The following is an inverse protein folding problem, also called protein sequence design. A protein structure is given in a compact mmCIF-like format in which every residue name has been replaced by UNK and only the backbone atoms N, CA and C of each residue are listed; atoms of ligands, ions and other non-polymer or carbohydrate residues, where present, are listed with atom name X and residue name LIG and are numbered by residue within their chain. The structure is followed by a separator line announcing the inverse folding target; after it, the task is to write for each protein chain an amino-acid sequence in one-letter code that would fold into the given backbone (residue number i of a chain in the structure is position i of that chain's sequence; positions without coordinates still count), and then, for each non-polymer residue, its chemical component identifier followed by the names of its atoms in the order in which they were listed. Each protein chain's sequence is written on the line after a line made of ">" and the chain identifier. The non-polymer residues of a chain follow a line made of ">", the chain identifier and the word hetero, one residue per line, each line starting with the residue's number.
data_IF_395171758099
#
_entry.id   IF_395171758099
#
_cell.length_a   1.000
_cell.length_b   1.000
_cell.length_c   1.000
_cell.angle_alpha   90.00
_cell.angle_beta   90.00
_cell.angle_gamma   90.00
#
_symmetry.space_group_name_H-M   'P 1'
#
loop_
_entity.id
_entity.type
_entity.pdbx_description
1 polymer ?
#
# COMPACT_ATOMS: atom_id res chain seq x y z
N UNK A 1 -21.23 -18.38 40.95
CA UNK A 1 -21.14 -18.19 39.66
C UNK A 1 -19.11 -17.56 39.25
N UNK A 2 -18.64 -17.82 38.48
CA UNK A 2 -16.86 -17.11 38.51
C UNK A 2 -17.11 -16.25 37.49
N UNK A 3 -16.98 -14.87 37.96
CA UNK A 3 -17.30 -13.91 37.13
C UNK A 3 -15.86 -14.00 35.55
N UNK A 4 -16.94 -13.28 34.85
CA UNK A 4 -16.51 -13.61 33.37
C UNK A 4 -15.51 -11.98 33.39
N UNK A 5 -14.53 -12.31 33.16
CA UNK A 5 -13.25 -11.04 33.18
C UNK A 5 -13.42 -10.57 31.89
N UNK A 6 -14.35 -9.87 31.40
CA UNK A 6 -14.26 -9.06 30.50
C UNK A 6 -12.93 -8.57 30.32
N UNK A 7 -12.26 -8.90 29.29
CA UNK A 7 -10.25 -7.65 29.35
C UNK A 7 -11.34 -6.90 28.17
N UNK A 8 -10.90 -5.69 28.46
CA UNK A 8 -11.64 -4.37 27.42
C UNK A 8 -10.67 -4.75 26.02
N UNK A 9 -11.17 -4.64 25.50
CA UNK A 9 -10.81 -4.52 23.77
C UNK A 9 -10.35 -3.35 22.99
N UNK A 10 -9.22 -3.10 22.75
CA UNK A 10 -8.39 -1.45 22.49
C UNK A 10 -8.18 -1.94 21.24
N UNK A 11 -8.91 -0.75 20.35
CA UNK A 11 -8.43 -0.70 18.72
C UNK A 11 -7.02 0.22 18.06
N UNK A 12 -6.45 -0.67 17.63
CA UNK A 12 -5.14 0.69 17.32
C UNK A 12 -4.78 0.96 15.92
N UNK A 13 -4.98 1.86 15.29
CA UNK A 13 -4.84 2.64 13.89
C UNK A 13 -6.09 2.61 13.47
N UNK A 14 -5.77 3.64 12.12
CA UNK A 14 -7.17 3.74 11.48
C UNK A 14 -8.37 4.03 11.79
N UNK A 15 -8.40 5.36 13.03
CA UNK A 15 -10.02 5.35 13.56
C UNK A 15 -10.86 6.06 12.09
N UNK A 16 -10.40 7.06 11.27
CA UNK A 16 -11.18 7.52 10.33
C UNK A 16 -11.36 6.41 8.88
N UNK A 17 -12.28 6.17 9.41
CA UNK A 17 -13.66 5.32 8.36
C UNK A 17 -12.40 4.49 7.36
N UNK A 18 -11.90 3.99 7.28
CA UNK A 18 -10.97 3.77 5.76
C UNK A 18 -10.94 3.77 5.02
N UNK A 19 -11.07 4.97 3.93
CA UNK A 19 -11.22 4.91 3.20
C UNK A 19 -11.00 3.85 1.71
N UNK A 20 -11.49 3.09 0.97
CA UNK A 20 -11.31 1.96 0.14
C UNK A 20 -10.14 2.61 -1.16
N UNK A 21 -8.85 1.97 -0.90
CA UNK A 21 -7.78 1.91 -2.52
C UNK A 21 -8.72 2.14 -3.41
N UNK A 22 -9.08 3.37 -3.98
CA UNK A 22 -9.30 2.95 -5.50
C UNK A 22 -8.09 2.98 -6.83
N UNK A 23 -8.25 2.39 -7.56
CA UNK A 23 -6.86 2.24 -8.58
C UNK A 23 -7.99 2.43 -9.95
N UNK A 24 -8.39 3.68 -9.42
CA UNK A 24 -8.78 4.21 -10.92
C UNK A 24 -8.37 4.84 -12.10
N UNK A 25 -7.51 3.88 -12.66
CA UNK A 25 -6.97 4.74 -13.62
C UNK A 25 -7.62 5.96 -14.06
N UNK A 26 -6.76 7.45 -14.10
CA UNK A 26 -7.16 8.40 -14.62
C UNK A 26 -6.49 7.71 -16.73
N UNK A 27 -7.55 8.03 -17.40
CA UNK A 27 -7.30 8.04 -18.93
C UNK A 27 -6.02 8.90 -19.09
N UNK A 28 -5.13 8.66 -19.92
CA UNK A 28 -3.98 9.28 -20.06
C UNK A 28 -3.69 10.82 -20.76
N UNK A 29 -3.65 11.53 -19.94
CA UNK A 29 -3.15 12.89 -20.58
C UNK A 29 -1.58 13.01 -20.67
N UNK A 30 -1.27 13.67 -22.09
CA UNK A 30 -0.31 13.87 -22.91
C UNK A 30 0.78 13.35 -23.08
N UNK A 31 1.29 12.73 -24.40
CA UNK A 31 2.31 12.42 -24.53
C UNK A 31 3.28 11.36 -24.64
N UNK A 32 2.76 9.91 -24.77
CA UNK A 32 3.05 8.55 -24.92
C UNK A 32 4.29 8.26 -23.82
N UNK A 33 4.12 8.69 -22.98
CA UNK A 33 4.78 7.10 -21.39
C UNK A 33 3.93 6.24 -21.15
N UNK A 34 4.06 5.25 -20.48
CA UNK A 34 3.49 4.19 -19.69
C UNK A 34 2.51 4.74 -18.55
N UNK A 35 1.63 5.09 -19.10
CA UNK A 35 0.46 6.16 -18.16
C UNK A 35 -0.53 4.74 -18.13
N UNK A 36 -0.71 4.64 -16.56
CA UNK A 36 -1.12 3.21 -16.11
C UNK A 36 -1.17 3.40 -14.51
N UNK A 37 -0.15 3.86 -13.93
CA UNK A 37 -0.61 3.86 -12.57
C UNK A 37 -1.46 5.17 -12.04
N UNK A 38 -2.49 5.36 -12.24
CA UNK A 38 -3.41 6.51 -12.06
C UNK A 38 -3.56 6.62 -10.22
N UNK A 39 -2.67 7.61 -9.80
CA UNK A 39 -3.08 7.78 -8.51
C UNK A 39 -2.90 6.27 -7.52
N UNK A 40 -2.88 5.35 -7.77
CA UNK A 40 -3.04 4.06 -7.22
C UNK A 40 -1.26 3.43 -6.21
N UNK A 41 -1.75 4.32 -4.80
CA UNK A 41 -0.21 3.41 -4.08
C UNK A 41 -0.32 2.18 -3.68
N UNK A 42 0.53 1.57 -4.62
CA UNK A 42 0.36 0.09 -4.01
C UNK A 42 1.98 0.13 -3.14
N UNK A 43 1.53 -0.60 -1.94
CA UNK A 43 2.84 -1.10 -1.01
C UNK A 43 3.53 -2.49 -2.09
N UNK A 44 5.10 -2.16 -2.54
CA UNK A 44 5.72 -2.91 -2.85
C UNK A 44 6.84 -3.34 -1.79
N UNK A 45 7.13 -4.71 -1.43
CA UNK A 45 8.33 -5.40 -0.74
C UNK A 45 8.79 -4.26 0.07
N UNK A 46 7.93 -3.89 1.16
CA UNK A 46 8.28 -3.04 2.28
C UNK A 46 7.56 -3.38 3.76
N UNK A 47 8.25 -3.15 4.49
CA UNK A 47 7.51 -3.21 5.80
C UNK A 47 7.14 -1.41 6.17
N UNK A 48 5.43 -1.14 6.63
CA UNK A 48 5.60 -0.29 6.57
C UNK A 48 4.35 0.26 7.99
N UNK A 49 4.07 1.20 8.70
CA UNK A 49 3.32 1.54 10.23
C UNK A 49 2.81 2.68 9.84
N UNK A 50 1.45 3.39 9.77
CA UNK A 50 1.01 4.76 10.10
C UNK A 50 1.66 5.70 11.18
N UNK A 51 2.38 6.86 11.35
CA UNK A 51 2.55 7.71 12.12
C UNK A 51 1.68 8.68 12.20
N UNK A 52 0.71 9.05 11.74
CA UNK A 52 -0.41 9.83 11.65
C UNK A 52 -1.73 10.09 10.99
N UNK A 53 -2.49 10.10 11.89
CA UNK A 53 -3.81 9.67 10.82
C UNK A 53 -5.19 10.28 12.03
N UNK A 54 -5.88 11.42 10.98
CA UNK A 54 -7.07 12.24 11.62
C UNK A 54 -6.82 12.61 13.12
N UNK A 55 -5.96 13.27 13.00
CA UNK A 55 -5.24 14.34 14.37
C UNK A 55 -4.73 13.38 15.17
N UNK A 56 -4.72 11.86 15.00
CA UNK A 56 -3.55 11.27 16.08
C UNK A 56 -2.44 11.14 15.97
N UNK A 57 -1.70 10.98 16.67
CA UNK A 57 0.00 10.54 16.34
C UNK A 57 0.05 9.42 16.82
N UNK A 58 1.12 8.47 15.70
CA UNK A 58 1.84 7.07 16.00
C UNK A 58 0.18 5.76 16.62
N UNK A 59 -0.60 5.76 15.46
CA UNK A 59 -1.96 5.71 15.90
C UNK A 59 -1.95 3.87 16.35
N UNK A 60 -0.57 3.05 15.75
CA UNK A 60 -0.32 1.32 15.96
C UNK A 60 0.44 1.35 16.91
N UNK A 61 1.06 2.16 17.93
CA UNK A 61 1.86 2.22 19.02
C UNK A 61 0.62 1.74 20.05
N UNK A 62 1.15 0.21 20.18
CA UNK A 62 0.78 -0.21 21.87
C UNK A 62 0.61 0.52 23.04
N UNK A 63 -0.52 0.70 23.48
CA UNK A 63 -0.94 1.49 24.16
C UNK A 63 -0.55 1.24 25.59
N UNK A 64 -1.23 -0.75 26.00
CA UNK A 64 -0.32 -1.26 27.29
C UNK A 64 0.02 -2.74 26.75
N UNK A 65 0.68 -3.06 27.94
CA UNK A 65 0.78 -4.70 27.56
C UNK A 65 -0.18 -5.07 26.92
N UNK A 66 -0.09 -6.17 25.90
CA UNK A 66 -1.59 -6.79 25.61
C UNK A 66 -1.35 -7.97 24.38
N UNK A 67 -2.25 -8.48 24.18
CA UNK A 67 -2.56 -9.67 23.30
C UNK A 67 -3.32 -9.05 21.91
N UNK A 68 -2.49 -9.21 20.72
CA UNK A 68 -2.94 -9.19 19.38
C UNK A 68 -3.51 -10.20 19.02
N UNK A 69 -4.96 -9.77 18.65
CA UNK A 69 -6.10 -11.15 18.36
C UNK A 69 -6.54 -11.04 16.79
N UNK A 70 -6.64 -10.06 16.17
CA UNK A 70 -7.18 -9.51 14.62
C UNK A 70 -6.29 -8.50 13.85
N UNK A 71 -6.99 -8.21 12.68
CA UNK A 71 -6.38 -7.36 11.99
C UNK A 71 -7.36 -6.90 10.71
N UNK A 72 -8.55 -5.73 10.78
CA UNK A 72 -8.79 -5.18 10.12
C UNK A 72 -8.27 -4.18 8.55
N UNK A 73 -8.56 -5.01 7.44
CA UNK A 73 -8.26 -3.94 6.24
C UNK A 73 -8.99 -3.43 5.17
N UNK A 74 -8.88 -2.67 4.30
CA UNK A 74 -9.08 -2.59 2.94
C UNK A 74 -8.69 -2.46 2.04
N UNK A 75 -8.74 -3.71 1.01
CA UNK A 75 -7.75 -3.99 0.29
C UNK A 75 -8.07 -3.50 -0.88
N UNK A 76 -7.48 -2.85 -1.67
CA UNK A 76 -7.94 -1.90 -2.92
C UNK A 76 -8.44 -3.06 -3.98
N UNK A 77 -9.31 -2.69 -4.84
CA UNK A 77 -9.33 -3.51 -6.14
C UNK A 77 -8.70 -2.88 -6.86
N UNK A 78 -7.87 -4.01 -7.89
CA UNK A 78 -6.89 -4.43 -9.07
C UNK A 78 -8.19 -3.87 -10.27
N UNK A 79 -7.98 -3.23 -11.20
CA UNK A 79 -8.47 -3.46 -12.48
C UNK A 79 -7.75 -2.99 -13.77
N UNK A 80 -7.98 -3.99 -14.68
CA UNK A 80 -7.51 -3.96 -15.54
C UNK A 80 -7.92 -2.98 -16.60
N UNK A 81 -7.42 -1.62 -17.02
CA UNK A 81 -7.68 -0.77 -17.73
C UNK A 81 -7.05 -0.75 -19.19
N UNK A 82 -8.27 0.12 -19.84
CA UNK A 82 -7.99 0.10 -21.42
C UNK A 82 -7.92 1.45 -22.20
N UNK A 83 -6.51 1.84 -22.51
CA UNK A 83 -6.70 3.08 -23.00
C UNK A 83 -6.52 3.07 -24.64
N UNK A 84 -7.50 4.29 -25.24
CA UNK A 84 -7.40 4.32 -26.53
C UNK A 84 -6.24 4.56 -27.08
N UNK A 85 -5.10 4.32 -27.40
CA UNK A 85 -4.11 4.91 -28.15
C UNK A 85 -4.19 5.18 -29.80
N UNK A 86 -5.00 4.64 -30.72
CA UNK A 86 -4.92 5.33 -31.81
C UNK A 86 -7.24 5.48 -32.03
N UNK A 87 -7.57 6.78 -32.75
CA UNK A 87 -8.96 6.50 -33.18
C UNK A 87 -8.56 6.50 -34.64
N UNK A 88 -9.41 5.85 -35.09
CA UNK A 88 -10.41 6.37 -36.34
C UNK A 88 -11.76 6.87 -36.44
N UNK A 89 -11.70 7.73 -37.98
CA UNK A 89 -13.14 7.69 -38.17
C UNK A 89 -13.24 7.50 -39.25
N UNK A 90 -14.99 6.66 -39.04
CA UNK A 90 -15.66 5.57 -40.44
C UNK A 90 -16.98 6.85 -40.27
N UNK A 91 -17.59 6.60 -41.61
CA UNK A 91 -18.62 6.99 -41.79
C UNK A 91 -20.05 6.32 -41.62
N UNK A 92 -20.83 7.24 -40.96
CA UNK A 92 -22.40 6.28 -40.28
C UNK A 92 -23.09 7.14 -41.10
N UNK A 93 -24.13 6.31 -41.51
CA UNK A 93 -25.51 6.74 -41.58
C UNK A 93 -26.42 6.20 -40.65
N UNK A 94 -26.95 7.36 -39.88
CA UNK A 94 -28.14 6.65 -38.65
C UNK A 94 -29.34 8.00 -39.42
N UNK A 95 -30.74 6.83 -38.82
CA UNK A 95 -31.90 6.90 -39.29
C UNK A 95 -32.14 7.50 -37.60
N UNK A 96 -32.41 8.68 -37.48
CA UNK A 96 -33.66 8.88 -36.17
C UNK A 96 -34.52 9.56 -36.35
N UNK A 97 -35.44 8.94 -35.57
CA UNK A 97 -36.48 9.91 -36.03
C UNK A 97 -37.33 10.19 -37.40
N UNK A 98 -37.11 8.98 -38.07
CA UNK A 98 -37.35 8.79 -39.79
C UNK A 98 -36.13 9.69 -40.69
N UNK A 99 -35.30 10.36 -39.78
CA UNK A 99 -34.17 11.28 -40.78
C UNK A 99 -33.36 10.87 -40.79
N UNK A 100 -32.71 10.51 -42.28
CA UNK A 100 -31.52 9.89 -42.64
C UNK A 100 -30.32 11.39 -42.07
N UNK A 101 -28.78 11.10 -41.32
CA UNK A 101 -28.46 12.19 -40.86
C UNK A 101 -26.75 10.88 -41.20
N UNK A 102 -26.17 11.46 -41.75
CA UNK A 102 -24.51 10.91 -42.31
C UNK A 102 -23.58 11.88 -41.25
N UNK A 103 -22.53 11.16 -40.72
CA UNK A 103 -21.66 11.53 -39.55
C UNK A 103 -20.77 11.38 -39.85
N UNK A 104 -19.36 11.42 -39.18
CA UNK A 104 -18.45 10.73 -39.01
C UNK A 104 -17.88 10.49 -37.53
N UNK A 105 -18.15 9.38 -37.08
CA UNK A 105 -18.05 9.14 -35.70
C UNK A 105 -16.96 8.23 -35.06
N UNK A 106 -16.35 8.99 -34.04
CA UNK A 106 -14.77 8.61 -33.76
C UNK A 106 -15.12 7.30 -32.70
N UNK A 107 -14.48 6.38 -33.63
CA UNK A 107 -14.01 5.21 -32.96
C UNK A 107 -12.66 4.63 -32.42
N UNK A 108 -12.59 3.91 -31.27
CA UNK A 108 -11.06 3.73 -31.43
C UNK A 108 -10.47 2.44 -32.31
N UNK A 109 -9.17 2.11 -32.59
CA UNK A 109 -9.26 1.16 -33.82
C UNK A 109 -8.30 0.48 -33.06
N UNK A 110 -7.17 0.88 -32.18
CA UNK A 110 -6.42 0.56 -31.11
C UNK A 110 -6.23 1.14 -29.62
N UNK A 111 -5.98 0.04 -28.93
CA UNK A 111 -6.62 -0.22 -27.38
C UNK A 111 -4.90 -0.65 -26.81
N UNK A 112 -4.16 -0.14 -25.77
CA UNK A 112 -3.18 -0.57 -24.96
C UNK A 112 -4.29 -0.67 -23.91
N UNK A 113 -3.65 -2.43 -23.27
CA UNK A 113 -4.56 -2.88 -22.20
C UNK A 113 -3.26 -3.18 -21.20
N UNK A 114 -3.92 -2.80 -20.06
CA UNK A 114 -2.70 -3.04 -18.96
C UNK A 114 -3.62 -3.51 -18.17
N UNK A 115 -3.02 -4.93 -17.35
CA UNK A 115 -3.07 -5.87 -16.86
C UNK A 115 -2.88 -5.24 -15.52
N UNK A 116 -3.55 -4.83 -14.41
CA UNK A 116 -2.59 -4.26 -13.64
C UNK A 116 -2.00 -5.58 -12.75
N UNK A 117 -3.15 -6.51 -12.20
CA UNK A 117 -2.19 -7.90 -11.63
C UNK A 117 -1.48 -8.34 -12.04
N UNK A 118 -1.39 -8.79 -13.53
CA UNK A 118 -0.27 -9.31 -14.36
C UNK A 118 1.24 -8.62 -13.90
N UNK A 119 0.88 -6.94 -14.11
CA UNK A 119 1.99 -6.15 -14.35
C UNK A 119 2.78 -6.39 -12.59
N UNK A 120 1.78 -6.29 -11.48
CA UNK A 120 2.71 -6.53 -10.42
C UNK A 120 3.32 -8.04 -10.03
N UNK A 121 2.54 -8.86 -10.44
CA UNK A 121 2.57 -10.23 -10.16
C UNK A 121 4.35 -10.10 -11.06
N UNK A 122 4.58 -9.84 -12.34
CA UNK A 122 5.60 -9.84 -13.38
C UNK A 122 6.63 -8.63 -12.29
N UNK A 123 6.41 -7.99 -11.57
CA UNK A 123 7.28 -6.70 -11.14
C UNK A 123 7.82 -6.89 -10.04
N UNK A 124 6.69 -7.37 -8.79
CA UNK A 124 6.93 -7.54 -7.29
C UNK A 124 7.02 -9.13 -6.67
N UNK A 125 6.61 -10.63 -8.18
CA UNK A 125 6.80 -11.24 -7.55
C UNK A 125 4.83 -12.03 -7.05
N UNK A 126 4.84 -13.02 -7.66
CA UNK A 126 3.71 -13.36 -8.18
C UNK A 126 2.57 -13.33 -6.72
N UNK A 127 1.37 -12.94 -6.42
CA UNK A 127 0.17 -13.19 -5.64
C UNK A 127 0.57 -12.27 -4.51
N UNK A 128 -0.42 -11.00 -4.33
CA UNK A 128 -0.52 -10.03 -3.64
C UNK A 128 -0.57 -10.44 -2.08
N UNK A 129 0.92 -10.27 -1.36
CA UNK A 129 1.11 -10.87 0.25
C UNK A 129 1.27 -9.78 1.32
N UNK A 130 1.01 -10.01 2.46
CA UNK A 130 1.10 -9.30 3.51
C UNK A 130 1.50 -9.96 4.50
N UNK A 131 1.75 -9.77 5.87
CA UNK A 131 1.92 -10.71 6.65
C UNK A 131 2.03 -9.26 8.15
N UNK A 132 1.36 -9.87 9.29
CA UNK A 132 1.54 -8.38 10.27
C UNK A 132 2.99 -8.69 10.77
N UNK A 133 3.23 -7.18 10.88
CA UNK A 133 4.87 -7.93 12.04
C UNK A 133 4.66 -6.53 12.89
N UNK A 134 5.42 -6.91 14.33
CA UNK A 134 5.75 -6.02 15.55
C UNK A 134 6.94 -5.16 15.92
N UNK A 135 7.04 -3.92 15.43
CA UNK A 135 8.30 -3.44 15.21
C UNK A 135 8.78 -2.84 17.10
N UNK A 136 9.68 -3.55 17.97
CA UNK A 136 10.00 -2.85 19.48
C UNK A 136 10.79 -1.41 18.78
N UNK A 137 10.97 -0.44 19.07
CA UNK A 137 11.41 0.68 18.91
C UNK A 137 13.28 0.39 20.05
N UNK A 138 14.11 0.30 19.19
CA UNK A 138 15.44 0.12 19.74
C UNK A 138 16.37 1.77 20.44
N UNK A 139 17.07 1.49 21.68
CA UNK A 139 17.48 2.22 21.42
C UNK A 139 17.72 3.38 21.13
N UNK A 140 18.14 4.37 20.76
CA UNK A 140 19.09 5.60 19.84
C UNK A 140 20.32 5.32 20.20
N UNK A 141 21.15 4.93 19.22
CA UNK A 141 22.50 4.80 18.91
C UNK A 141 23.35 6.50 18.93
N UNK A 142 22.39 7.17 17.91
CA UNK A 142 23.35 8.46 18.07
C UNK A 142 22.79 9.03 16.59
N UNK A 143 22.03 10.27 16.84
CA UNK A 143 21.55 11.24 15.41
C UNK A 143 19.73 10.65 14.99
N UNK A 144 19.59 11.38 14.10
CA UNK A 144 18.40 11.39 13.15
C UNK A 144 17.74 9.75 12.93
N UNK A 145 18.56 8.76 13.13
CA UNK A 145 17.98 7.08 12.81
C UNK A 145 16.73 6.74 13.77
N UNK A 146 15.90 6.29 12.85
CA UNK A 146 14.39 5.70 13.42
C UNK A 146 14.80 3.93 13.50
N UNK A 147 15.56 3.57 14.39
CA UNK A 147 15.45 1.88 14.15
C UNK A 147 15.12 0.99 15.24
N UNK A 148 14.19 0.05 14.55
CA UNK A 148 12.97 -0.75 15.46
C UNK A 148 13.35 -2.29 15.01
N UNK A 149 13.23 -3.35 15.93
CA UNK A 149 13.67 -4.74 15.68
C UNK A 149 12.41 -5.34 15.83
N UNK A 150 12.69 -5.95 14.75
CA UNK A 150 11.54 -7.39 14.31
C UNK A 150 11.52 -8.05 15.57
N UNK A 151 10.34 -7.72 16.46
CA UNK A 151 10.27 -8.75 17.78
C UNK A 151 8.73 -9.64 17.38
N UNK A 152 8.11 -10.07 16.51
CA UNK A 152 7.30 -11.02 16.35
C UNK A 152 6.66 -10.20 14.97
N UNK A 153 6.59 -11.57 14.12
CA UNK A 153 5.96 -12.00 13.02
C UNK A 153 4.51 -12.75 13.12
N UNK A 154 2.91 -12.34 12.25
CA UNK A 154 1.98 -12.91 11.85
C UNK A 154 2.20 -13.71 10.84
N UNK A 155 1.33 -14.58 10.49
CA UNK A 155 1.08 -15.91 9.10
C UNK A 155 1.32 -14.76 7.76
N UNK A 156 1.47 -15.39 6.94
CA UNK A 156 2.05 -14.49 5.94
C UNK A 156 -0.06 -14.69 4.75
N UNK A 157 -0.72 -13.63 4.08
CA UNK A 157 -1.92 -13.51 4.09
C UNK A 157 -2.13 -13.29 2.79
N UNK A 158 -2.56 -13.80 1.78
CA UNK A 158 -2.85 -13.62 0.33
C UNK A 158 -4.25 -12.70 0.24
N UNK A 159 -3.99 -11.87 -0.70
CA UNK A 159 -4.75 -10.74 -0.61
C UNK A 159 -5.72 -10.54 -1.62
N UNK A 160 -5.38 -11.45 -2.93
CA UNK A 160 -5.99 -11.49 -4.36
C UNK A 160 -7.90 -11.83 -3.71
N UNK A 161 -8.23 -12.54 -3.17
CA UNK A 161 -9.24 -12.95 -2.90
C UNK A 161 -10.35 -11.84 -2.29
N UNK A 162 -9.56 -10.85 -1.60
CA UNK A 162 -9.91 -9.79 -0.70
C UNK A 162 -9.81 -8.27 -1.43
N UNK A 163 -9.40 -8.47 -2.72
CA UNK A 163 -9.23 -7.59 -3.52
C UNK A 163 -10.90 -6.42 -3.71
N UNK A 164 -10.87 -5.25 -3.53
CA UNK A 164 -11.85 -4.75 -3.12
C UNK A 164 -13.34 -4.43 -2.44
N UNK A 165 -12.20 -5.30 -0.82
CA UNK A 165 -13.21 -5.59 0.06
C UNK A 165 -12.90 -4.96 1.45
N UNK A 166 -13.33 -4.72 2.52
CA UNK A 166 -13.03 -4.68 3.88
C UNK A 166 -12.93 -6.00 4.17
N UNK A 167 -12.01 -6.04 4.89
CA UNK A 167 -11.98 -7.64 5.95
C UNK A 167 -11.36 -7.34 7.34
N UNK A 168 -11.79 -8.56 7.62
CA UNK A 168 -11.35 -8.57 9.22
C UNK A 168 -10.72 -9.65 9.76
N UNK A 169 -9.34 -10.07 9.83
CA UNK A 169 -8.95 -11.19 10.02
C UNK A 169 -8.82 -11.65 11.24
N UNK A 170 -9.26 -13.02 11.97
CA UNK A 170 -8.73 -13.23 13.86
C UNK A 170 -7.37 -14.30 12.99
N UNK A 171 -7.06 -13.50 13.79
CA UNK A 171 -4.76 -14.30 14.21
C UNK A 171 -5.37 -15.40 14.66
N UNK A 172 -5.23 -16.58 14.13
CA UNK A 172 -5.01 -17.71 14.25
C UNK A 172 -4.00 -18.28 16.25
N UNK A 173 -3.03 -17.96 15.87
CA UNK A 173 -2.08 -17.56 16.92
C UNK A 173 -2.05 -16.12 16.95
N UNK A 174 -2.14 -15.99 18.54
CA UNK A 174 -2.43 -14.81 19.09
C UNK A 174 -0.91 -14.32 19.07
N UNK A 175 -0.22 -12.51 19.36
CA UNK A 175 0.75 -12.41 19.42
C UNK A 175 0.80 -11.58 20.78
N UNK A 176 1.47 -11.81 21.77
CA UNK A 176 1.97 -10.89 22.74
C UNK A 176 2.68 -9.59 22.45
N UNK A 177 2.19 -8.41 22.80
CA UNK A 177 3.02 -7.50 22.65
C UNK A 177 3.47 -6.63 23.76
N UNK A 178 4.26 -5.65 24.04
CA UNK A 178 4.65 -4.83 24.69
C UNK A 178 3.94 -3.21 24.71
N UNK A 179 3.85 -2.49 25.74
CA UNK A 179 3.69 -1.26 25.85
C UNK A 179 4.58 -0.25 25.12
N UNK A 180 4.44 0.29 23.75
CA UNK A 180 5.41 1.21 22.91
C UNK A 180 5.96 0.20 22.04
N UNK A 181 5.65 -1.17 21.51
CA UNK A 181 5.96 -1.69 20.28
C UNK A 181 4.93 -1.05 19.56
N UNK A 182 5.24 -1.24 18.18
CA UNK A 182 4.53 -0.45 17.24
C UNK A 182 4.31 -1.89 16.17
N UNK A 183 2.73 -1.74 15.71
CA UNK A 183 1.93 -2.31 15.05
C UNK A 183 2.14 -2.07 13.43
N UNK A 184 2.90 -2.77 12.49
CA UNK A 184 2.54 -2.80 10.99
C UNK A 184 2.45 -3.76 10.13
N UNK A 185 2.66 -3.34 8.72
CA UNK A 185 2.75 -4.44 7.73
C UNK A 185 4.13 -4.78 6.97
N UNK A 186 4.03 -5.92 7.06
CA UNK A 186 5.34 -5.98 6.18
C UNK A 186 4.60 -6.58 4.93
N UNK A 187 5.14 -6.05 3.61
CA UNK A 187 4.31 -6.54 1.99
C UNK A 187 5.36 -7.54 1.42
N UNK A 188 5.96 -8.93 1.64
CA UNK A 188 7.15 -9.33 0.62
C UNK A 188 6.89 -9.28 -0.80
N UNK A 189 5.60 -8.95 -1.42
CA UNK A 189 5.52 -8.87 -2.58
C UNK A 189 4.62 -7.94 -2.69
N UNK A 190 3.34 -7.44 -3.77
CA UNK A 190 2.78 -6.33 -3.32
C UNK A 190 1.41 -6.14 -2.85
N UNK A 191 0.71 -4.91 -2.28
CA UNK A 191 -0.60 -4.92 -1.27
C UNK A 191 -1.22 -3.55 -1.94
N UNK A 192 -2.24 -3.77 -2.52
CA UNK A 192 -3.00 -2.34 -2.84
C UNK A 192 -3.85 -2.02 -1.92
N UNK A 193 -2.96 -1.39 -1.03
CA UNK A 193 -3.74 -0.68 0.45
C UNK A 193 -3.28 0.12 1.03
N UNK A 194 -3.15 1.57 0.12
CA UNK A 194 -3.01 2.73 0.22
C UNK A 194 -3.67 3.89 -0.60
N UNK A 195 -4.37 4.35 -0.19
CA UNK A 195 -5.01 5.96 -0.76
C UNK A 195 -4.34 6.90 -0.64
N UNK A 196 -3.33 7.25 -1.97
CA UNK A 196 -3.08 8.85 -1.16
C UNK A 196 -3.85 9.44 -0.62
N UNK A 197 -3.67 9.76 0.35
CA UNK A 197 -4.83 11.42 1.19
C UNK A 197 -5.04 12.07 0.06
N UNK A 198 -6.24 12.53 0.26
CA UNK A 198 -6.82 14.05 -0.27
C UNK A 198 -5.95 14.99 -0.01
N UNK A 199 -5.21 16.14 -0.95
CA UNK A 199 -4.70 17.03 -0.59
C UNK A 199 -4.96 17.97 0.67
N UNK A 200 -4.15 18.05 1.26
CA UNK A 200 -4.11 18.76 2.49
C UNK A 200 -4.50 18.41 4.01
N UNK A 201 -4.38 16.86 4.00
CA UNK A 201 -4.57 15.70 4.95
C UNK A 201 -3.11 15.57 6.24
N UNK A 202 -3.19 15.66 7.24
CA UNK A 202 -1.82 15.25 7.78
C UNK A 202 -1.12 14.27 8.38
N UNK A 203 -2.17 13.04 7.24
CA UNK A 203 -2.21 11.07 7.65
C UNK A 203 -0.66 11.21 6.66
N UNK A 204 0.05 10.31 7.93
CA UNK A 204 1.64 9.86 6.95
C UNK A 204 1.54 8.66 7.64
N UNK A 205 2.88 7.89 6.73
CA UNK A 205 3.01 6.68 7.29
C UNK A 205 5.10 6.60 7.19
N UNK A 206 5.27 5.72 8.04
CA UNK A 206 6.93 5.06 7.64
C UNK A 206 6.58 4.02 7.36
N UNK A 207 8.11 3.63 6.35
CA UNK A 207 8.32 2.76 5.76
C UNK A 207 10.27 2.42 6.17
N UNK A 208 10.22 1.31 6.10
CA UNK A 208 11.77 0.42 6.08
C UNK A 208 12.53 1.10 5.02
N UNK A 209 14.22 1.56 4.89
CA UNK A 209 14.80 1.55 4.44
C UNK A 209 15.25 0.49 3.60
N UNK A 210 15.84 0.07 2.52
CA UNK A 210 16.75 -0.46 2.01
C UNK A 210 17.95 -0.69 3.02
N UNK A 211 18.69 -1.22 2.44
CA UNK A 211 20.12 -1.38 3.20
C UNK A 211 21.47 -0.61 2.07
N UNK A 212 22.08 -0.16 3.34
CA UNK A 212 22.71 1.05 2.45
C UNK A 212 23.60 0.47 1.35
N UNK A 213 23.75 1.24 0.40
CA UNK A 213 24.20 0.60 -1.13
C UNK A 213 23.04 0.02 -1.82
N UNK A 214 22.17 -0.08 -1.33
CA UNK A 214 20.75 -0.51 -2.39
C UNK A 214 20.26 0.33 -3.38
N UNK A 215 20.37 0.01 -4.92
CA UNK A 215 19.90 0.67 -6.00
C UNK A 215 18.64 -0.22 -6.25
N UNK A 216 17.70 0.70 -6.38
CA UNK A 216 16.48 0.24 -6.89
C UNK A 216 16.46 -0.13 -8.58
N UNK A 217 16.16 -1.25 -8.96
CA UNK A 217 15.95 -1.72 -10.26
C UNK A 217 14.44 -1.17 -10.54
N UNK A 218 14.43 -0.68 -11.88
CA UNK A 218 13.37 -0.43 -12.38
C UNK A 218 12.41 -1.80 -13.01
N UNK A 219 11.12 -2.69 -12.70
CA UNK A 219 10.63 -3.65 -12.41
C UNK A 219 10.67 -4.42 -14.21
N UNK A 220 10.49 -3.36 -15.01
CA UNK A 220 10.33 -4.22 -16.50
C UNK A 220 11.60 -4.20 -17.53
N UNK A 221 12.42 -3.73 -16.85
CA UNK A 221 13.73 -3.74 -17.48
C UNK A 221 14.88 -4.18 -16.80
N UNK A 222 14.55 -4.35 -15.51
CA UNK A 222 15.61 -4.67 -14.92
C UNK A 222 17.26 -4.15 -14.56
N UNK A 223 16.98 -3.16 -14.94
CA UNK A 223 18.17 -2.02 -14.88
C UNK A 223 17.73 -0.79 -13.44
N UNK A 224 19.22 -0.93 -13.19
CA UNK A 224 19.42 0.19 -11.65
C UNK A 224 18.74 1.72 -11.85
N UNK A 225 17.51 2.23 -11.21
CA UNK A 225 17.23 3.50 -10.91
C UNK A 225 18.14 4.19 -10.56
N UNK A 226 19.03 5.14 -11.79
CA UNK A 226 19.81 6.06 -11.22
C UNK A 226 19.09 7.72 -10.82
N UNK A 227 18.23 7.45 -11.39
CA UNK A 227 17.37 9.28 -11.92
C UNK A 227 16.03 9.07 -11.45
N UNK A 228 15.06 9.70 -10.57
CA UNK A 228 13.39 9.31 -10.91
C UNK A 228 12.95 10.18 -12.33
N UNK A 229 12.24 9.26 -12.47
CA UNK A 229 12.10 9.44 -13.81
C UNK A 229 11.19 10.66 -14.18
N UNK A 230 10.46 11.09 -13.04
CA UNK A 230 9.70 12.17 -13.03
C UNK A 230 10.59 13.31 -12.96
N UNK A 231 11.60 13.31 -11.51
CA UNK A 231 12.06 14.75 -11.42
C UNK A 231 13.58 14.49 -11.71
N UNK A 232 13.70 13.76 -12.76
CA UNK A 232 15.29 13.54 -13.37
C UNK A 232 16.61 13.77 -11.81
N UNK A 233 16.09 13.89 -10.86
CA UNK A 233 16.77 13.76 -9.26
C UNK A 233 17.78 12.18 -9.06
N UNK A 234 18.92 12.24 -8.30
CA UNK A 234 19.19 10.53 -8.04
C UNK A 234 18.37 10.61 -7.17
N UNK A 235 17.93 8.78 -7.55
CA UNK A 235 16.73 7.83 -6.73
C UNK A 235 17.01 7.88 -6.02
N UNK A 236 15.96 8.65 -4.55
CA UNK A 236 15.99 8.23 -3.13
C UNK A 236 15.84 7.22 -2.70
N UNK A 237 15.85 6.52 -2.11
CA UNK A 237 15.06 4.96 -1.59
C UNK A 237 13.70 5.13 -0.22
N UNK A 238 13.92 6.63 -0.27
CA UNK A 238 12.24 7.03 0.38
C UNK A 238 11.62 7.71 -0.76
N UNK A 239 11.87 7.73 -2.21
CA UNK A 239 11.28 8.03 -3.03
C UNK A 239 9.84 7.91 -3.25
N UNK A 240 8.91 9.08 -3.33
CA UNK A 240 7.42 8.02 -3.33
C UNK A 240 6.71 8.26 -4.94
N UNK A 241 7.20 8.53 -6.22
CA UNK A 241 7.07 8.78 -7.07
C UNK A 241 6.34 7.62 -8.13
N UNK A 242 5.50 7.85 -8.84
CA UNK A 242 5.06 6.50 -9.30
C UNK A 242 3.89 5.61 -8.41
N UNK A 243 3.63 6.73 -7.33
CA UNK A 243 2.62 5.26 -6.34
C UNK A 243 3.09 4.14 -6.41
N UNK A 244 4.33 4.10 -6.30
CA UNK A 244 5.08 2.83 -5.48
C UNK A 244 5.89 2.89 -4.70
N UNK A 245 5.63 2.40 -3.38
CA UNK A 245 7.17 2.66 -2.56
C UNK A 245 7.95 1.93 -2.59
N UNK A 246 9.16 1.67 -3.65
CA UNK A 246 10.49 1.18 -3.87
C UNK A 246 10.93 0.75 -2.64
N UNK A 247 10.38 -0.25 -1.84
CA UNK A 247 11.91 -0.35 -0.61
C UNK A 247 11.23 -1.75 -0.54
N UNK A 248 12.55 -2.51 -1.30
CA UNK A 248 12.95 -4.09 -1.30
C UNK A 248 13.48 -4.09 0.49
N UNK A 249 12.52 -3.77 1.43
CA UNK A 249 12.91 -3.85 2.67
C UNK A 249 11.93 -4.62 3.76
N UNK A 250 11.13 -5.26 2.77
CA UNK A 250 10.33 -6.04 3.42
C UNK A 250 11.16 -6.91 4.66
N UNK A 251 10.60 -7.11 6.15
CA UNK A 251 11.19 -7.88 7.29
C UNK A 251 10.39 -8.58 7.21
N UNK A 252 10.96 -10.30 6.81
CA UNK A 252 10.38 -11.36 6.83
C UNK A 252 10.96 -12.32 7.73
N UNK A 253 12.30 -12.13 9.10
CA UNK A 253 12.83 -12.95 9.66
C UNK A 253 12.58 -11.82 11.22
N UNK A 254 12.60 -12.37 12.43
CA UNK A 254 12.29 -11.90 13.90
C UNK A 254 14.36 -11.77 14.01
N UNK A 255 14.33 -10.47 14.86
CA UNK A 255 15.82 -10.49 15.27
C UNK A 255 16.17 -9.48 14.50
N UNK A 256 15.61 -8.90 13.10
CA UNK A 256 15.88 -8.12 12.34
C UNK A 256 15.87 -6.61 12.89
N UNK A 257 16.79 -5.78 12.53
CA UNK A 257 16.90 -4.24 13.08
C UNK A 257 17.03 -3.32 11.42
N UNK A 258 15.80 -2.62 11.68
CA UNK A 258 15.90 -2.07 10.10
C UNK A 258 15.70 -0.04 10.67
N UNK A 259 16.15 0.61 9.62
CA UNK A 259 15.74 1.94 10.11
C UNK A 259 14.40 2.18 9.16
N UNK A 260 13.69 3.28 9.71
CA UNK A 260 12.07 3.50 9.34
C UNK A 260 11.72 4.81 8.95
N UNK A 261 13.31 5.56 8.47
CA UNK A 261 13.14 7.13 8.41
C UNK A 261 12.65 7.52 6.90
N UNK A 262 12.58 6.78 6.03
CA UNK A 262 11.00 6.64 4.64
C UNK A 262 9.73 7.49 5.46
N UNK A 263 9.37 8.13 5.36
CA UNK A 263 8.02 9.08 5.60
C UNK A 263 7.39 9.49 4.46
N UNK A 264 6.52 9.17 4.59
CA UNK A 264 5.27 9.27 3.04
C UNK A 264 3.99 10.30 3.68
N UNK A 265 3.26 10.90 3.00
CA UNK A 265 1.80 11.06 3.11
C UNK A 265 0.92 10.21 2.82
N UNK A 266 0.17 10.13 3.46
CA UNK A 266 -1.37 9.74 2.89
C UNK A 266 -2.27 8.70 4.05
N UNK A 267 -3.48 8.00 4.07
CA UNK A 267 -4.32 7.45 4.97
C UNK A 267 -4.24 6.13 5.25
N UNK A 268 -4.21 5.91 6.64
CA UNK A 268 -4.31 4.47 6.87
C UNK A 268 -5.66 3.63 6.51
N UNK A 269 -5.36 2.48 6.13
CA UNK A 269 -6.24 1.83 5.78
C UNK A 269 -6.29 0.24 6.35
N UNK A 270 -5.50 0.54 7.76
CA UNK A 270 -5.29 -0.75 8.76
C UNK A 270 -5.51 -0.58 9.85
N UNK A 271 -6.43 -1.22 10.60
CA UNK A 271 -6.36 -1.05 12.05
C UNK A 271 -6.64 -2.41 12.53
N UNK A 272 -5.42 -2.49 13.79
CA UNK A 272 -5.40 -3.76 14.86
C UNK A 272 -6.49 -3.58 15.87
N UNK A 273 -6.77 -5.28 16.35
CA UNK A 273 -7.60 -5.55 17.63
C UNK A 273 -6.44 -5.67 18.21
N UNK A 274 -6.25 -5.22 19.28
CA UNK A 274 -6.01 -5.73 20.83
C UNK A 274 -6.68 -6.54 21.96
N UNK A 275 -6.70 -7.09 23.14
CA UNK A 275 -7.27 -7.78 23.74
C UNK A 275 -6.06 -7.18 24.81
N UNK A 276 -6.21 -6.32 26.43
CA UNK A 276 -5.65 -6.09 27.11
C UNK A 276 -5.01 -7.27 28.02
N UNK A 277 -3.99 -7.43 28.52
CA UNK A 277 -3.70 -8.36 29.56
C UNK A 277 -4.32 -7.73 30.58
N UNK A 278 -4.75 -8.40 31.20
CA UNK A 278 -5.10 -8.63 32.48
C UNK A 278 -3.87 -9.02 33.54
#
# INVERSE_FOLDING_TARGET
>A
MPAIAAAPVIEIGGTGGLPAPSCNGTPANDRGAPKGLGRCSVLTMTTVYPIRDSGTNNPTTVPVNSTLVALTMRVGKLKDSKTCTKYSYHWVRSKIKGVTKNRWTKYCSKYDVFAEKAYFDKTFGKGSKVRLIVLRPERKKSGSVILKKVVALGPMISLERYFGRKITLALRQTIPVLKGDVVGLSVPTYAPILPLASSGTTDAWRASRPPAGFKPKDPTSGLPITKDPVTHRTADPCSTRFGVIFAQSSLLTTGKIADFRCSYPGVPTFEFTLVASS
#
